data_IF_742380599059
#
_entry.id   IF_742380599059
#
_cell.length_a   1.000
_cell.length_b   1.000
_cell.length_c   1.000
_cell.angle_alpha   90.00
_cell.angle_beta   90.00
_cell.angle_gamma   90.00
#
_symmetry.space_group_name_H-M   'P 1'
#
loop_
_entity.id
_entity.type
_entity.pdbx_description
1 polymer ?
#
# COMPACT_ATOMS: atom_id res chain seq x y z
N UNK A 1 -4.46 -1.38 -11.82
CA UNK A 1 -4.42 -0.89 -10.54
C UNK A 1 -4.64 -1.21 -9.15
N UNK A 2 -3.28 -0.60 -8.54
CA UNK A 2 -3.23 -1.08 -7.33
C UNK A 2 -3.84 0.08 -6.50
N UNK A 3 -4.67 -0.16 -5.45
CA UNK A 3 -4.98 0.29 -4.50
C UNK A 3 -4.03 0.45 -3.31
N UNK A 4 -3.15 1.21 -2.52
CA UNK A 4 -2.08 1.26 -1.41
C UNK A 4 -3.11 2.19 0.07
N UNK A 5 -3.08 1.90 1.24
CA UNK A 5 -3.72 2.46 1.90
C UNK A 5 -2.79 2.31 3.05
N UNK A 6 -2.37 3.36 3.46
CA UNK A 6 -1.74 3.65 4.72
C UNK A 6 -1.90 4.37 6.14
N UNK A 7 -1.94 3.71 7.04
CA UNK A 7 -2.16 4.24 8.52
C UNK A 7 -1.29 4.56 9.06
N UNK A 8 -0.53 6.20 10.14
CA UNK A 8 0.13 6.46 10.32
C UNK A 8 -0.33 6.97 11.44
N UNK A 9 1.01 6.23 12.59
CA UNK A 9 0.74 6.70 13.92
C UNK A 9 1.68 7.99 13.93
N UNK A 10 1.19 8.88 13.78
CA UNK A 10 2.21 10.03 13.60
C UNK A 10 1.09 11.49 13.46
N UNK A 11 1.99 12.55 14.00
CA UNK A 11 1.44 13.80 13.41
C UNK A 11 0.95 14.43 12.08
N UNK A 12 0.69 14.73 11.42
CA UNK A 12 -0.13 14.97 10.33
C UNK A 12 0.78 16.09 9.88
N UNK A 13 1.56 16.28 9.02
CA UNK A 13 2.34 17.18 7.95
C UNK A 13 1.93 16.71 6.69
N UNK A 14 1.73 18.09 5.86
CA UNK A 14 2.15 17.86 4.49
C UNK A 14 3.19 17.26 4.10
N UNK A 15 4.52 17.58 4.71
CA UNK A 15 5.28 16.82 4.10
C UNK A 15 5.82 15.76 4.06
N UNK A 16 5.33 14.87 5.29
CA UNK A 16 5.11 13.48 5.75
C UNK A 16 4.53 12.90 4.59
N UNK A 17 2.65 13.35 4.20
CA UNK A 17 1.94 12.52 3.64
C UNK A 17 2.53 12.52 2.40
N UNK A 18 3.09 13.51 1.62
CA UNK A 18 3.92 13.67 0.00
C UNK A 18 5.05 12.83 0.41
N UNK A 19 5.57 12.89 1.53
CA UNK A 19 6.86 11.87 1.42
C UNK A 19 6.31 9.94 1.36
N UNK A 20 5.19 9.69 2.22
CA UNK A 20 5.08 8.66 2.44
C UNK A 20 4.01 8.20 0.63
N UNK A 21 3.40 9.11 0.12
CA UNK A 21 3.10 8.72 -1.44
C UNK A 21 3.80 8.77 -2.31
N UNK A 22 4.83 9.43 -2.62
CA UNK A 22 5.56 9.22 -3.38
C UNK A 22 6.76 7.78 -3.26
N UNK A 23 6.97 7.82 -1.59
CA UNK A 23 7.40 6.22 -1.26
C UNK A 23 6.68 5.04 -1.84
N UNK A 24 5.68 5.10 -1.51
CA UNK A 24 4.72 3.92 -1.83
C UNK A 24 4.01 3.90 -3.43
N UNK A 25 3.95 4.80 -4.12
CA UNK A 25 3.80 5.05 -5.02
C UNK A 25 5.41 4.35 -6.34
N UNK A 26 6.49 4.60 -5.82
CA UNK A 26 7.49 4.27 -6.25
C UNK A 26 7.80 2.91 -6.01
N UNK A 27 7.26 2.54 -4.96
CA UNK A 27 7.72 0.84 -4.82
C UNK A 27 6.73 -0.16 -5.34
N UNK A 28 5.66 0.19 -5.13
CA UNK A 28 4.92 -0.10 -5.85
C UNK A 28 4.53 -0.47 -7.35
N UNK A 29 5.42 0.15 -7.99
CA UNK A 29 5.84 0.34 -9.01
C UNK A 29 6.97 -0.63 -9.36
N UNK A 30 8.50 -0.09 -9.18
CA UNK A 30 9.43 -0.71 -9.02
C UNK A 30 9.32 -1.77 -8.25
N UNK A 31 8.75 -2.25 -7.54
CA UNK A 31 8.89 -4.35 -6.64
C UNK A 31 7.45 -4.92 -7.27
N UNK A 32 6.80 -4.38 -7.33
CA UNK A 32 5.33 -5.07 -7.43
C UNK A 32 5.26 -5.53 -9.25
N UNK A 33 5.56 -4.23 -10.06
CA UNK A 33 5.81 -3.35 -11.63
C UNK A 33 4.15 -3.27 -11.22
N UNK A 34 3.58 -2.62 -10.67
CA UNK A 34 2.21 -2.22 -11.43
C UNK A 34 2.55 -0.70 -11.72
N UNK A 35 1.41 -0.10 -12.72
CA UNK A 35 1.64 1.15 -13.28
C UNK A 35 1.71 2.13 -12.29
N UNK A 36 2.84 3.03 -12.24
CA UNK A 36 2.81 4.39 -11.56
C UNK A 36 1.58 5.12 -11.32
N UNK A 37 1.25 5.26 -12.88
CA UNK A 37 0.31 6.41 -13.07
C UNK A 37 -0.58 5.87 -12.51
N UNK A 38 -1.60 4.86 -12.41
CA UNK A 38 -2.40 4.26 -11.91
C UNK A 38 -2.50 3.62 -10.67
N UNK A 39 -1.58 3.70 -9.63
CA UNK A 39 -1.22 3.97 -8.71
C UNK A 39 -2.20 4.63 -7.61
N UNK A 40 -2.93 4.55 -6.50
CA UNK A 40 -3.64 4.68 -5.60
C UNK A 40 -3.22 4.96 -4.46
N UNK A 41 -3.07 5.86 -3.75
CA UNK A 41 -2.54 5.69 -2.57
C UNK A 41 -3.34 6.84 -1.61
N UNK A 42 -3.88 6.18 -0.30
CA UNK A 42 -4.42 7.09 0.30
C UNK A 42 -4.04 6.99 2.00
N UNK A 43 -3.54 7.95 2.66
CA UNK A 43 -2.87 8.46 3.51
C UNK A 43 -4.08 8.70 4.78
N UNK A 44 -3.94 8.06 5.87
CA UNK A 44 -4.70 8.37 6.99
C UNK A 44 -3.87 8.39 8.25
N UNK A 45 -3.88 9.41 9.46
CA UNK A 45 -3.65 9.25 10.41
C UNK A 45 -4.56 8.94 11.76
N UNK A 46 -3.49 8.32 12.46
CA UNK A 46 -4.44 7.46 13.64
C UNK A 46 -3.87 8.40 14.87
N UNK A 47 -4.61 8.66 15.49
CA UNK A 47 -4.21 9.76 17.35
C UNK A 47 -3.99 8.56 18.31
N UNK A 48 -2.94 9.41 18.82
CA UNK A 48 -2.32 8.93 20.06
C UNK A 48 -3.06 7.37 20.85
N UNK A 49 -4.24 8.03 20.94
CA UNK A 49 -5.38 7.35 22.16
C UNK A 49 -5.96 6.14 21.30
N UNK A 50 -5.12 5.71 19.95
CA UNK A 50 -6.08 4.79 19.16
C UNK A 50 -5.51 3.71 18.13
N UNK A 51 -4.04 3.75 18.77
CA UNK A 51 -3.69 2.70 18.65
C UNK A 51 -2.94 2.05 19.89
N UNK A 52 -3.06 0.46 19.71
CA UNK A 52 -2.44 -0.48 21.42
C UNK A 52 -2.12 -1.66 20.61
N UNK A 53 -0.60 -1.85 21.29
CA UNK A 53 -0.35 -3.12 21.29
C UNK A 53 0.08 -3.80 22.77
N UNK A 54 -0.23 -5.15 22.75
CA UNK A 54 -0.77 -5.85 24.12
C UNK A 54 -1.66 -4.57 25.08
N UNK A 55 -2.58 -4.54 24.54
CA UNK A 55 -3.50 -3.08 25.58
C UNK A 55 -2.76 -2.35 26.05
N UNK A 56 -1.46 -1.74 25.66
CA UNK A 56 -0.71 -0.79 25.87
C UNK A 56 -0.89 0.46 24.69
N UNK A 57 -1.40 1.54 25.09
CA UNK A 57 -1.15 3.03 24.20
C UNK A 57 0.07 3.68 25.01
N UNK A 58 0.47 4.92 24.14
CA UNK A 58 0.19 4.91 22.37
C UNK A 58 1.32 3.84 21.86
N UNK A 59 0.87 3.36 20.71
CA UNK A 59 2.10 2.75 19.62
C UNK A 59 2.57 3.04 18.61
N UNK A 60 3.82 3.68 18.07
CA UNK A 60 4.11 4.39 17.02
C UNK A 60 4.29 2.87 15.87
N UNK A 61 3.88 3.13 14.64
CA UNK A 61 3.97 2.39 13.74
C UNK A 61 3.42 2.82 12.84
N UNK A 62 2.91 1.99 11.68
CA UNK A 62 2.41 2.13 10.34
C UNK A 62 1.29 0.96 9.97
N UNK A 63 0.44 0.79 9.44
CA UNK A 63 -0.20 -0.19 8.57
C UNK A 63 -0.16 0.44 7.02
N UNK A 64 0.21 -0.44 6.17
CA UNK A 64 0.55 -0.42 5.04
C UNK A 64 -0.47 -1.53 3.92
N UNK A 65 -1.59 -1.08 3.83
CA UNK A 65 -2.38 -2.43 2.99
C UNK A 65 -2.31 -2.20 1.28
N UNK A 66 -1.68 -3.04 0.48
CA UNK A 66 -1.98 -3.20 -0.88
C UNK A 66 -2.98 -4.06 -1.79
N UNK A 67 -3.55 -3.44 -2.47
CA UNK A 67 -4.79 -4.40 -3.01
C UNK A 67 -4.62 -4.43 -4.45
N UNK A 68 -4.09 -5.61 -4.81
CA UNK A 68 -2.97 -6.17 -6.12
C UNK A 68 -4.35 -7.43 -6.42
N UNK A 69 -4.18 -7.65 -7.49
CA UNK A 69 -5.44 -8.82 -8.22
C UNK A 69 -4.15 -10.28 -8.02
N UNK A 70 -4.86 -11.40 -7.45
CA UNK A 70 -4.55 -12.58 -7.46
C UNK A 70 -3.71 -12.55 -8.35
N UNK A 71 -2.24 -13.79 -8.03
CA UNK A 71 -1.55 -13.96 -9.24
C UNK A 71 -0.87 -13.49 -9.91
N UNK A 72 -0.87 -12.27 -9.62
CA UNK A 72 -0.05 -10.83 -10.31
C UNK A 72 1.58 -10.59 -10.41
N UNK A 73 1.77 -11.54 -8.76
CA UNK A 73 2.83 -11.34 -8.15
C UNK A 73 3.83 -12.66 -7.54
N UNK A 74 4.61 -12.49 -7.76
CA UNK A 74 5.96 -13.46 -7.16
C UNK A 74 5.97 -13.50 -5.12
N UNK A 75 6.05 -14.47 -5.11
CA UNK A 75 6.34 -14.76 -3.94
C UNK A 75 7.35 -14.09 -3.25
N UNK A 76 8.56 -13.76 -4.04
CA UNK A 76 10.11 -13.13 -3.80
C UNK A 76 9.45 -11.24 -3.93
N UNK A 77 8.50 -11.04 -5.00
CA UNK A 77 8.55 -9.70 -4.82
C UNK A 77 7.53 -9.24 -3.90
N UNK A 78 6.45 -10.10 -3.50
CA UNK A 78 5.50 -9.80 -2.18
C UNK A 78 6.49 -9.73 -1.12
N UNK A 79 7.38 -10.60 -0.76
CA UNK A 79 8.38 -10.11 0.53
C UNK A 79 9.40 -9.03 0.38
N UNK A 80 10.06 -8.79 -1.04
CA UNK A 80 10.69 -7.19 -0.81
C UNK A 80 9.58 -6.24 -0.73
N UNK A 81 8.56 -6.32 -1.16
CA UNK A 81 7.56 -5.14 -1.13
C UNK A 81 7.72 -5.18 -0.26
N UNK A 82 6.98 -6.23 1.52
CA UNK A 82 7.00 -5.97 2.54
C UNK A 82 8.30 -5.36 3.29
N UNK A 83 9.50 -5.86 2.74
CA UNK A 83 11.03 -5.42 3.45
C UNK A 83 11.17 -3.81 3.05
N UNK A 84 10.95 -3.38 1.92
CA UNK A 84 11.04 -2.46 1.01
C UNK A 84 10.23 -0.94 1.79
N UNK A 85 8.83 -1.18 1.90
CA UNK A 85 8.04 -0.34 2.67
C UNK A 85 8.69 0.05 4.07
N UNK A 86 8.49 -1.28 4.78
CA UNK A 86 9.11 -1.56 6.01
C UNK A 86 10.14 -0.21 6.49
N UNK A 87 11.24 -0.42 5.50
CA UNK A 87 12.11 0.47 5.31
C UNK A 87 12.00 1.85 5.14
N UNK A 88 11.26 2.11 4.30
CA UNK A 88 11.12 3.63 3.14
C UNK A 88 10.52 4.42 4.82
N UNK A 89 9.18 3.44 5.18
CA UNK A 89 8.14 3.88 6.54
C UNK A 89 9.07 4.57 7.58
N UNK A 90 10.13 3.47 8.20
CA UNK A 90 10.79 3.41 9.38
C UNK A 90 11.19 4.93 8.95
N UNK A 91 11.99 4.79 8.13
CA UNK A 91 12.92 6.25 7.91
C UNK A 91 12.45 7.27 7.89
N UNK A 92 10.87 7.34 7.60
CA UNK A 92 10.17 8.60 7.43
C UNK A 92 9.01 8.76 9.43
N UNK A 93 9.51 7.67 9.67
CA UNK A 93 8.72 7.56 11.18
C UNK A 93 9.57 7.17 12.46
N UNK A 94 10.84 7.69 12.28
CA UNK A 94 11.62 7.85 13.26
C UNK A 94 12.18 6.55 13.98
N UNK A 95 12.53 5.36 12.84
CA UNK A 95 12.07 4.58 13.56
C UNK A 95 11.42 3.22 14.05
N UNK A 96 10.41 4.09 13.97
CA UNK A 96 9.26 2.79 14.15
C UNK A 96 8.62 1.66 13.28
N UNK A 97 8.48 0.58 13.31
CA UNK A 97 8.50 -0.30 12.23
C UNK A 97 6.86 -0.63 12.22
N UNK A 98 6.08 -1.18 11.51
CA UNK A 98 4.57 -1.59 10.88
C UNK A 98 4.62 -2.58 10.14
N UNK A 99 3.49 -3.10 9.90
CA UNK A 99 2.70 -3.96 9.39
C UNK A 99 2.37 -3.48 7.96
N UNK A 100 3.20 -4.54 7.05
CA UNK A 100 2.77 -4.47 5.37
C UNK A 100 2.10 -5.79 4.75
N UNK A 101 0.73 -4.86 4.66
CA UNK A 101 0.14 -6.25 4.01
C UNK A 101 -0.12 -6.21 2.73
N UNK A 102 -0.17 -7.27 1.48
CA UNK A 102 -0.22 -7.13 0.30
C UNK A 102 -1.62 -8.38 0.39
N UNK A 103 -2.38 -7.39 0.09
CA UNK A 103 -4.22 -8.23 -0.17
C UNK A 103 -4.11 -8.94 -1.25
N UNK A 104 -4.13 -9.84 -2.25
CA UNK A 104 -4.37 -10.55 -2.89
C UNK A 104 -5.98 -10.61 -3.10
N UNK A 105 -6.63 -10.22 -4.54
CA UNK A 105 -8.12 -10.40 -4.64
C UNK A 105 -8.27 -10.57 -5.90
N UNK A 106 -9.03 -11.84 -6.00
CA UNK A 106 -9.83 -11.87 -7.27
C UNK A 106 -9.67 -11.11 -8.07
N UNK A 107 -9.47 -11.36 -9.68
CA UNK A 107 -9.75 -10.18 -10.51
C UNK A 107 -11.24 -9.72 -10.70
N UNK A 108 -12.29 -10.67 -10.89
CA UNK A 108 -13.99 -10.66 -10.86
C UNK A 108 -14.09 -9.86 -9.54
N UNK A 109 -13.42 -10.07 -8.27
CA UNK A 109 -13.84 -9.34 -6.82
C UNK A 109 -13.66 -7.84 -6.77
N UNK A 110 -12.65 -6.96 -7.76
CA UNK A 110 -12.44 -5.81 -7.11
C UNK A 110 -12.50 -4.94 -8.44
N UNK A 111 -12.65 -3.90 -8.34
CA UNK A 111 -12.70 -3.12 -9.82
C UNK A 111 -12.67 -1.73 -9.52
N UNK A 112 -12.35 -0.24 -10.63
CA UNK A 112 -12.51 1.07 -10.45
C UNK A 112 -13.39 1.35 -11.53
N UNK A 113 -13.70 2.35 -11.09
CA UNK A 113 -14.39 3.16 -11.82
C UNK A 113 -15.86 2.05 -12.48
N UNK A 114 -16.05 1.35 -12.06
CA UNK A 114 -17.66 0.68 -12.48
C UNK A 114 -16.80 -0.57 -13.39
N UNK A 115 -15.87 -0.40 -13.70
CA UNK A 115 -15.12 -1.89 -14.01
C UNK A 115 -14.29 -2.72 -13.39
N UNK A 116 -14.84 -3.97 -13.02
CA UNK A 116 -13.76 -5.15 -12.44
C UNK A 116 -12.30 -5.32 -13.41
N UNK A 117 -11.42 -5.29 -12.42
CA UNK A 117 -10.19 -5.81 -13.02
C UNK A 117 -9.89 -7.19 -13.67
N UNK A 118 -10.59 -8.09 -14.28
CA UNK A 118 -10.88 -8.97 -15.13
C UNK A 118 -11.30 -8.59 -16.18
N UNK A 119 -12.14 -7.69 -16.57
CA UNK A 119 -13.04 -7.34 -17.48
C UNK A 119 -12.02 -5.84 -18.27
N UNK A 120 -11.30 -5.07 -17.48
CA UNK A 120 -9.60 -4.38 -17.79
C UNK A 120 -8.83 -5.11 -18.50
N UNK A 121 -8.33 -6.27 -18.05
CA UNK A 121 -8.29 -7.55 -18.70
C UNK A 121 -8.25 -7.66 -20.07
N UNK A 122 -9.82 -8.09 -20.08
CA UNK A 122 -9.85 -8.44 -20.95
C UNK A 122 -9.92 -7.37 -22.38
N UNK A 123 -10.47 -6.09 -21.87
CA UNK A 123 -10.26 -5.35 -23.07
C UNK A 123 -9.05 -5.02 -23.49
N UNK A 124 -8.16 -4.81 -22.56
CA UNK A 124 -6.72 -4.74 -23.32
C UNK A 124 -6.03 -5.94 -23.88
N UNK A 125 -6.53 -6.85 -23.57
CA UNK A 125 -5.89 -8.47 -24.90
C UNK A 125 -6.77 -8.05 -25.99
N UNK A 126 -8.28 -7.63 -25.87
CA UNK A 126 -9.18 -7.69 -27.07
C UNK A 126 -8.18 -5.96 -27.78
N UNK A 127 -7.55 -5.47 -27.74
CA UNK A 127 -7.40 -3.92 -28.19
C UNK A 127 -6.10 -4.19 -28.36
N UNK A 128 -5.25 -5.17 -27.89
CA UNK A 128 -3.49 -5.38 -28.19
C UNK A 128 -3.11 -6.46 -29.57
#
# INVERSE_FOLDING_TARGET
MPLVQARLRAEPTPGLSEAVVAALTRLTSEVLGKEHERTSVVVDYVSEARWARGGKMPVRGFLVEVKITLGTNSREEKARYVREVNRALQGLLDGAAGYVVVDEIAADAWGYAGETQEARYSKARTVA
#
